data_IF_098453324688
#
_entry.id   IF_098453324688
#
_cell.length_a   1.000
_cell.length_b   1.000
_cell.length_c   1.000
_cell.angle_alpha   90.00
_cell.angle_beta   90.00
_cell.angle_gamma   90.00
#
_symmetry.space_group_name_H-M   'P 1'
#
loop_
_entity.id
_entity.type
_entity.pdbx_description
1 polymer ?
#
# COMPACT_ATOMS: atom_id res chain seq x y z
N UNK A 1 21.85 -6.28 -67.05
CA UNK A 1 21.74 -6.78 -65.45
C UNK A 1 22.65 -7.52 -64.91
N UNK A 2 23.35 -6.66 -63.85
CA UNK A 2 24.02 -6.81 -63.04
C UNK A 2 23.55 -6.82 -62.05
N UNK A 3 23.65 -8.82 -61.53
CA UNK A 3 23.51 -8.91 -59.78
C UNK A 3 24.48 -8.29 -58.64
N UNK A 4 23.90 -7.94 -58.33
CA UNK A 4 24.27 -7.20 -57.15
C UNK A 4 24.34 -8.24 -55.62
N UNK A 5 25.85 -8.59 -55.89
CA UNK A 5 26.69 -10.35 -54.65
C UNK A 5 26.09 -9.15 -52.91
N UNK A 6 25.88 -9.81 -52.60
CA UNK A 6 25.23 -9.42 -51.36
C UNK A 6 26.27 -10.25 -50.49
N UNK A 7 26.99 -9.41 -49.84
CA UNK A 7 28.10 -9.36 -49.05
C UNK A 7 28.02 -10.10 -47.36
N UNK A 8 28.13 -11.33 -47.12
CA UNK A 8 28.04 -11.69 -45.82
C UNK A 8 28.77 -10.41 -44.74
N UNK A 9 29.06 -9.42 -44.86
CA UNK A 9 29.52 -8.74 -43.73
C UNK A 9 28.61 -7.55 -44.24
N UNK A 10 27.41 -7.05 -44.69
CA UNK A 10 26.53 -6.57 -44.72
C UNK A 10 25.50 -6.92 -43.96
N UNK A 11 25.10 -8.15 -43.12
CA UNK A 11 24.38 -8.38 -43.08
C UNK A 11 24.56 -8.32 -41.13
N UNK A 12 25.64 -8.13 -41.16
CA UNK A 12 25.63 -7.94 -39.33
C UNK A 12 25.70 -6.83 -39.13
N UNK A 13 25.72 -5.73 -39.57
CA UNK A 13 25.38 -4.08 -39.33
C UNK A 13 23.94 -3.45 -39.30
N UNK A 14 23.33 -4.63 -39.17
CA UNK A 14 21.55 -4.44 -39.00
C UNK A 14 20.96 -4.75 -37.76
N UNK A 15 21.82 -5.54 -36.77
CA UNK A 15 20.63 -6.37 -35.86
C UNK A 15 21.47 -5.17 -34.40
N UNK A 16 21.84 -4.59 -34.35
CA UNK A 16 22.10 -3.86 -33.14
C UNK A 16 21.27 -2.89 -33.11
N UNK A 17 20.06 -2.69 -33.82
CA UNK A 17 19.17 -1.32 -33.50
C UNK A 17 17.97 -1.24 -32.88
N UNK A 18 18.01 -2.66 -32.12
CA UNK A 18 16.19 -3.04 -32.06
C UNK A 18 16.14 -3.84 -30.52
N UNK A 19 17.78 -2.92 -29.73
CA UNK A 19 16.94 -3.68 -28.34
C UNK A 19 17.71 -2.19 -27.02
N UNK A 20 16.83 -1.36 -27.51
CA UNK A 20 16.66 -0.30 -27.21
C UNK A 20 15.36 -0.25 -26.88
N UNK A 21 14.79 -1.55 -25.68
CA UNK A 21 13.73 -1.68 -24.43
C UNK A 21 13.74 -1.04 -23.73
N UNK A 22 12.81 0.20 -24.30
CA UNK A 22 12.78 1.03 -22.78
C UNK A 22 12.28 0.14 -21.26
N UNK A 23 13.14 0.18 -20.05
CA UNK A 23 13.05 -0.48 -18.97
C UNK A 23 12.11 0.97 -18.56
N UNK A 24 11.01 0.80 -18.83
CA UNK A 24 10.33 1.34 -17.69
C UNK A 24 10.82 1.49 -16.02
N UNK A 25 11.17 2.22 -15.64
CA UNK A 25 12.02 2.22 -14.22
C UNK A 25 10.36 1.57 -13.66
N UNK A 26 10.33 0.29 -13.41
CA UNK A 26 8.87 0.68 -12.46
C UNK A 26 9.27 0.83 -11.03
N UNK A 27 8.27 1.85 -10.73
CA UNK A 27 8.96 2.53 -9.22
C UNK A 27 9.03 1.14 -8.33
N UNK A 28 9.69 1.38 -7.76
CA UNK A 28 10.01 0.34 -6.56
C UNK A 28 9.03 0.46 -5.19
N UNK A 29 8.88 1.64 -5.27
CA UNK A 29 7.39 1.73 -4.12
C UNK A 29 6.11 2.38 -4.72
N UNK A 30 5.66 1.92 -3.59
CA UNK A 30 3.97 1.92 -4.23
C UNK A 30 3.63 3.48 -3.93
N UNK A 31 2.76 4.04 -4.41
CA UNK A 31 2.28 5.30 -4.55
C UNK A 31 0.77 5.57 -4.01
N UNK A 32 0.47 6.32 -3.28
CA UNK A 32 -1.00 6.85 -2.56
C UNK A 32 -2.08 6.31 -3.56
N UNK A 33 -2.02 6.47 -4.96
CA UNK A 33 -3.32 6.11 -5.73
C UNK A 33 -3.12 4.65 -5.92
N UNK A 34 -1.70 3.62 -5.52
CA UNK A 34 -1.97 2.35 -5.61
C UNK A 34 -2.34 1.62 -4.43
N UNK A 35 -2.04 2.78 -3.16
CA UNK A 35 -2.53 2.48 -2.03
C UNK A 35 -3.71 2.66 -1.67
N UNK A 36 -4.54 3.38 -2.17
CA UNK A 36 -6.25 3.41 -2.44
C UNK A 36 -6.88 2.79 -3.58
N UNK A 37 -6.15 2.28 -4.25
CA UNK A 37 -6.93 1.26 -5.63
C UNK A 37 -7.01 -0.20 -4.73
N UNK A 38 -5.93 -0.32 -4.10
CA UNK A 38 -5.58 -1.62 -2.91
C UNK A 38 -6.93 -1.89 -1.96
N UNK A 39 -6.93 -0.45 -1.40
CA UNK A 39 -8.55 -0.55 -0.69
C UNK A 39 -9.70 -0.80 -1.09
N UNK A 40 -9.97 -0.08 -2.10
CA UNK A 40 -11.04 0.22 -3.15
C UNK A 40 -11.39 -1.34 -3.27
N UNK A 41 -10.20 -1.82 -3.87
CA UNK A 41 -10.90 -3.49 -4.42
C UNK A 41 -11.50 -4.64 -3.44
N UNK A 42 -11.05 -3.74 -2.33
CA UNK A 42 -11.93 -4.42 -1.14
C UNK A 42 -12.90 -4.43 -0.39
N UNK A 43 -13.08 -2.75 0.00
CA UNK A 43 -13.87 -2.14 0.56
C UNK A 43 -14.52 -0.91 -0.84
N UNK A 44 -15.95 -1.31 -0.88
CA UNK A 44 -16.26 -0.29 -2.41
C UNK A 44 -17.03 0.83 -1.92
N UNK A 45 -16.88 2.27 -1.96
CA UNK A 45 -17.04 3.38 -1.06
C UNK A 45 -16.39 4.49 -1.40
N UNK A 46 -17.13 5.68 -0.99
CA UNK A 46 -16.19 6.62 -0.67
C UNK A 46 -15.73 6.79 1.05
N UNK A 47 -14.58 6.81 1.45
CA UNK A 47 -14.26 6.91 2.75
C UNK A 47 -14.65 8.19 3.21
N UNK A 48 -15.14 8.14 4.95
CA UNK A 48 -15.58 9.80 4.85
C UNK A 48 -14.41 9.94 6.57
N UNK A 49 -14.19 10.67 6.70
CA UNK A 49 -12.98 11.08 8.07
C UNK A 49 -13.94 10.85 9.27
N UNK A 50 -12.89 10.35 10.22
CA UNK A 50 -13.82 9.92 11.65
C UNK A 50 -13.35 8.76 12.14
N UNK A 51 -14.07 8.70 13.31
CA UNK A 51 -14.51 7.09 13.89
C UNK A 51 -12.89 6.45 13.60
N UNK A 52 -12.03 6.56 13.22
CA UNK A 52 -10.23 5.76 12.94
C UNK A 52 -9.43 6.89 13.87
N UNK A 53 -8.99 6.03 14.61
CA UNK A 53 -7.64 6.67 15.09
C UNK A 53 -6.37 6.01 15.24
N UNK A 54 -5.34 6.42 14.57
CA UNK A 54 -3.96 5.82 14.23
C UNK A 54 -3.12 6.40 15.49
N UNK A 55 -2.43 5.27 16.70
CA UNK A 55 -1.43 5.41 17.32
C UNK A 55 -0.25 5.37 16.97
N UNK A 56 0.38 6.14 16.25
CA UNK A 56 1.54 5.43 15.54
C UNK A 56 2.45 6.71 16.33
N UNK A 57 3.98 6.43 15.90
CA UNK A 57 5.45 7.60 16.39
C UNK A 57 5.03 8.35 14.81
N UNK A 58 5.34 9.63 15.29
CA UNK A 58 5.38 10.91 14.30
C UNK A 58 7.18 10.90 13.38
N UNK A 59 8.13 10.03 14.15
CA UNK A 59 9.69 9.51 13.62
C UNK A 59 9.82 8.69 14.26
N UNK A 60 10.25 7.42 13.02
CA UNK A 60 10.35 5.96 13.63
C UNK A 60 11.59 5.64 13.59
N UNK A 61 12.97 5.90 14.16
CA UNK A 61 14.43 5.97 13.56
C UNK A 61 14.66 4.77 13.44
N UNK A 62 13.92 3.79 13.54
CA UNK A 62 14.41 2.17 12.62
C UNK A 62 12.79 1.93 12.27
N UNK A 63 12.72 2.02 11.05
CA UNK A 63 11.56 1.53 9.75
C UNK A 63 10.84 -0.22 9.89
N UNK A 64 12.33 -0.73 10.86
CA UNK A 64 12.23 -2.07 10.64
C UNK A 64 10.75 -2.63 11.26
N UNK A 65 10.08 -1.90 12.44
CA UNK A 65 8.87 -2.13 13.38
C UNK A 65 8.84 -1.72 13.82
N UNK A 66 8.24 -0.37 13.03
CA UNK A 66 6.87 0.46 13.89
C UNK A 66 5.85 0.06 14.36
N UNK A 67 5.48 0.43 15.77
CA UNK A 67 4.09 -0.13 16.35
C UNK A 67 3.08 1.36 15.72
N UNK A 68 2.14 0.41 15.65
CA UNK A 68 0.75 1.24 15.00
C UNK A 68 -0.46 0.31 15.97
N UNK A 69 -1.37 1.04 16.65
CA UNK A 69 -2.21 0.93 16.71
C UNK A 69 -3.69 1.34 16.14
N UNK A 70 -4.57 0.98 15.59
CA UNK A 70 -5.31 1.54 15.26
C UNK A 70 -6.76 1.04 15.88
N UNK A 71 -7.56 2.04 16.31
CA UNK A 71 -8.52 1.88 16.65
C UNK A 71 -9.59 2.54 15.95
N UNK A 72 -11.41 1.86 16.05
CA UNK A 72 -12.40 2.69 15.17
C UNK A 72 -13.58 2.19 16.08
N UNK A 73 -13.91 4.01 16.74
CA UNK A 73 -14.74 4.02 17.41
C UNK A 73 -16.55 3.45 17.33
N UNK A 74 -16.59 2.41 17.78
CA UNK A 74 -18.15 1.39 17.55
C UNK A 74 -18.60 0.96 18.75
N UNK A 75 -20.09 0.67 18.92
CA UNK A 75 -20.48 -0.08 19.90
C UNK A 75 -20.34 -1.25 20.23
N UNK A 76 -19.82 -1.87 19.01
CA UNK A 76 -19.55 -3.54 18.51
C UNK A 76 -20.77 -4.56 18.55
N UNK A 77 -21.96 -3.86 18.36
CA UNK A 77 -23.69 -4.20 18.50
C UNK A 77 -23.52 -5.06 17.28
N UNK A 78 -24.35 -6.04 17.72
CA UNK A 78 -24.91 -6.99 16.35
C UNK A 78 -26.03 -5.85 15.29
N UNK A 79 -26.17 -4.67 15.80
CA UNK A 79 -26.93 -3.56 14.58
C UNK A 79 -25.57 -2.71 14.46
N UNK A 80 -24.86 -2.36 15.28
CA UNK A 80 -23.78 -1.54 14.69
C UNK A 80 -22.18 -2.15 15.38
N UNK A 81 -21.31 -2.40 13.68
CA UNK A 81 -20.19 -2.89 14.02
C UNK A 81 -19.10 -2.88 12.95
N UNK A 82 -17.72 -3.13 13.79
CA UNK A 82 -16.79 -2.80 12.60
C UNK A 82 -16.67 -4.25 12.11
N UNK A 83 -16.83 -3.79 10.56
CA UNK A 83 -17.02 -5.34 9.88
C UNK A 83 -15.29 -5.45 9.29
N UNK A 84 -14.63 -4.76 8.61
CA UNK A 84 -13.11 -4.85 8.69
C UNK A 84 -12.04 -4.00 9.02
N UNK A 85 -10.98 -3.33 9.35
CA UNK A 85 -10.28 -2.51 9.15
C UNK A 85 -8.75 -3.04 7.90
N UNK A 86 -8.89 -2.25 6.93
CA UNK A 86 -7.86 -2.05 5.91
C UNK A 86 -6.48 -1.41 5.98
N UNK A 87 -5.38 -1.64 6.15
CA UNK A 87 -4.58 -0.99 6.64
C UNK A 87 -3.45 -0.86 5.13
N UNK A 88 -3.33 0.19 4.69
CA UNK A 88 -1.79 0.50 3.36
C UNK A 88 -1.17 1.56 4.25
N UNK A 89 -0.18 1.49 3.02
CA UNK A 89 1.29 2.50 3.42
C UNK A 89 1.69 2.75 1.64
N UNK A 90 1.86 3.65 1.41
CA UNK A 90 1.99 4.22 0.15
C UNK A 90 3.19 4.65 0.18
N UNK A 91 4.71 4.06 0.82
CA UNK A 91 5.84 3.97 -0.22
C UNK A 91 6.51 2.95 0.57
N UNK A 92 5.93 1.87 0.35
CA UNK A 92 6.29 0.34 0.60
C UNK A 92 6.32 -0.19 -0.68
N UNK A 93 7.19 -1.38 -1.36
CA UNK A 93 7.05 -1.79 -2.61
C UNK A 93 5.34 -2.67 -2.85
N UNK A 94 5.12 -3.10 -1.89
CA UNK A 94 3.36 -3.50 -1.59
C UNK A 94 3.03 -2.43 -0.85
N UNK A 95 2.15 -2.16 -1.18
CA UNK A 95 1.06 -0.94 -0.19
C UNK A 95 0.01 -1.91 0.30
N UNK A 96 -0.50 -2.58 0.69
CA UNK A 96 -1.41 -3.94 2.04
C UNK A 96 -0.57 -4.27 2.85
N UNK A 97 -1.00 -3.73 4.08
CA UNK A 97 -0.16 -4.13 4.96
C UNK A 97 -0.62 -4.93 5.78
N UNK A 98 -1.89 -4.94 6.15
CA UNK A 98 -3.36 -5.80 6.80
C UNK A 98 -4.46 -5.74 6.55
N UNK A 99 -5.37 -6.78 6.64
CA UNK A 99 -6.88 -6.95 7.11
C UNK A 99 -7.35 -7.63 8.12
N UNK A 100 -8.06 -6.78 8.90
CA UNK A 100 -8.82 -7.52 9.97
C UNK A 100 -10.25 -7.36 9.80
N UNK A 101 -10.49 -8.77 10.20
CA UNK A 101 -12.41 -8.81 10.02
C UNK A 101 -12.54 -9.34 11.37
N UNK A 102 -13.64 -8.18 11.97
CA UNK A 102 -14.34 -8.30 13.17
C UNK A 102 -15.78 -8.92 13.47
N UNK A 103 -16.17 -9.11 14.17
CA UNK A 103 -17.98 -9.87 14.42
C UNK A 103 -18.55 -8.89 15.66
N UNK A 104 -19.44 -8.69 15.54
CA UNK A 104 -19.98 -8.14 17.25
C UNK A 104 -19.08 -8.75 18.47
N UNK A 105 -19.00 -10.00 18.42
CA UNK A 105 -18.24 -11.17 19.54
C UNK A 105 -16.92 -10.76 19.93
N UNK A 106 -15.87 -9.55 18.99
CA UNK A 106 -14.74 -8.97 19.18
C UNK A 106 -14.77 -7.68 20.30
N UNK A 107 -15.95 -7.15 20.45
CA UNK A 107 -15.66 -6.67 22.11
C UNK A 107 -15.54 -5.35 21.58
N UNK A 108 -14.59 -5.23 20.77
CA UNK A 108 -13.59 -3.52 20.63
C UNK A 108 -12.84 -4.11 19.19
N UNK A 109 -13.24 -2.69 18.38
CA UNK A 109 -12.59 -2.77 17.09
C UNK A 109 -11.52 -2.17 16.97
N UNK A 110 -10.49 -2.96 17.63
CA UNK A 110 -8.61 -2.27 17.76
C UNK A 110 -7.67 -3.41 16.69
N UNK A 111 -6.52 -3.09 16.87
CA UNK A 111 -5.86 -3.84 16.60
C UNK A 111 -4.53 -3.15 17.12
N UNK A 112 -3.28 -3.99 17.33
CA UNK A 112 -2.11 -3.47 17.52
C UNK A 112 -0.86 -4.54 16.06
N UNK A 113 -0.31 -4.22 15.70
CA UNK A 113 0.89 -4.67 15.20
C UNK A 113 2.51 -3.62 14.73
N UNK A 114 2.97 -4.06 14.33
CA UNK A 114 4.12 -3.81 14.05
C UNK A 114 4.36 -3.62 12.53
N UNK A 115 4.54 -2.55 11.85
CA UNK A 115 4.51 -2.38 10.94
C UNK A 115 6.32 -2.17 9.75
N UNK A 116 6.27 -2.46 8.90
CA UNK A 116 7.95 -2.35 8.05
C UNK A 116 7.65 -1.27 7.00
N UNK A 117 8.51 0.27 7.72
CA UNK A 117 8.32 1.16 6.58
C UNK A 117 10.27 1.60 6.03
N UNK A 118 9.98 1.06 4.70
CA UNK A 118 11.19 1.27 3.93
C UNK A 118 11.60 3.00 3.67
N UNK A 119 10.77 3.52 3.83
CA UNK A 119 10.73 5.15 4.02
C UNK A 119 10.05 6.15 4.21
N UNK A 120 10.06 7.09 4.61
CA UNK A 120 8.89 7.85 5.29
C UNK A 120 7.88 8.39 4.08
N UNK A 121 6.60 7.84 5.00
CA UNK A 121 5.63 7.37 4.35
C UNK A 121 4.01 7.65 4.76
N UNK A 122 3.40 7.69 4.30
CA UNK A 122 1.73 7.49 4.71
C UNK A 122 1.35 6.37 5.29
N UNK A 123 0.59 6.16 6.28
CA UNK A 123 -0.32 4.76 6.37
C UNK A 123 -1.59 5.79 6.41
N UNK A 124 -2.46 4.42 5.95
CA UNK A 124 -3.93 4.70 5.64
C UNK A 124 -4.74 3.86 6.43
N UNK A 125 -5.36 3.99 6.66
CA UNK A 125 -6.35 2.87 7.71
C UNK A 125 -7.68 3.16 6.97
N UNK A 126 -8.35 2.50 6.66
CA UNK A 126 -9.80 2.64 6.50
C UNK A 126 -10.78 1.27 7.56
N UNK A 127 -11.73 1.44 7.92
CA UNK A 127 -12.91 0.66 8.54
C UNK A 127 -14.07 1.04 7.75
N UNK A 128 -14.68 -0.22 7.89
CA UNK A 128 -15.70 -0.85 7.12
C UNK A 128 -16.86 -1.03 7.77
N UNK A 129 -17.93 -0.46 7.68
CA UNK A 129 -18.55 -0.88 9.39
C UNK A 129 -19.69 -2.14 8.07
N UNK A 130 -20.80 -2.37 9.32
CA UNK A 130 -21.57 -3.76 9.02
C UNK A 130 -22.51 -2.99 8.00
N UNK A 131 -23.20 -1.79 7.60
CA UNK A 131 -23.52 -1.13 6.68
C UNK A 131 -23.01 -0.48 5.66
N UNK A 132 -22.03 -0.84 5.03
CA UNK A 132 -21.24 -0.70 4.10
C UNK A 132 -20.55 1.30 4.30
N UNK A 133 -20.92 1.35 5.13
CA UNK A 133 -20.26 3.03 5.59
C UNK A 133 -18.78 3.14 5.77
N UNK A 134 -17.73 3.45 5.12
CA UNK A 134 -16.66 3.49 5.29
C UNK A 134 -16.00 4.85 6.26
N UNK A 135 -15.21 4.40 7.00
CA UNK A 135 -14.50 5.07 7.70
C UNK A 135 -13.12 5.29 7.47
N UNK A 136 -12.25 6.86 7.39
CA UNK A 136 -10.50 6.71 7.38
C UNK A 136 -9.89 7.70 8.36
N UNK A 137 -8.53 7.48 8.51
CA UNK A 137 -7.75 8.36 8.70
C UNK A 137 -6.35 7.78 8.36
N UNK A 138 -5.33 8.74 7.96
CA UNK A 138 -4.37 8.82 7.57
C UNK A 138 -3.20 9.54 8.57
N UNK A 139 -1.91 8.91 8.39
CA UNK A 139 -0.93 9.57 9.20
C UNK A 139 0.44 9.39 8.63
N UNK A 140 1.31 10.33 8.32
CA UNK A 140 2.39 10.25 8.26
C UNK A 140 3.02 10.18 8.87
N UNK A 141 4.67 9.43 9.02
CA UNK A 141 5.37 8.66 9.86
C UNK A 141 7.09 8.92 8.57
N UNK A 142 7.58 9.81 9.32
CA UNK A 142 8.82 10.24 9.31
C UNK A 142 9.68 9.09 9.81
N UNK A 143 10.89 8.47 8.46
CA UNK A 143 11.29 7.02 8.99
C UNK A 143 12.64 7.43 8.70
N UNK A 144 14.39 7.59 9.46
CA UNK A 144 15.30 8.43 9.60
C UNK A 144 16.20 7.23 8.78
N UNK A 145 15.59 6.01 9.38
CA UNK A 145 16.72 4.89 9.27
C UNK A 145 15.68 3.55 8.16
N UNK A 146 15.60 4.04 6.93
CA UNK A 146 14.43 2.80 6.71
C UNK A 146 14.46 0.96 7.06
N UNK A 147 13.54 0.20 6.82
CA UNK A 147 13.75 -0.85 7.06
C UNK A 147 14.07 -1.56 5.70
N UNK A 148 15.50 -1.65 5.42
CA UNK A 148 16.24 -2.14 4.95
C UNK A 148 15.78 -3.64 4.50
N UNK A 149 15.46 -3.89 3.27
CA UNK A 149 14.80 -5.11 2.25
C UNK A 149 16.41 -6.15 2.61
N UNK A 150 16.56 -6.94 3.50
CA UNK A 150 17.37 -7.91 3.76
C UNK A 150 16.96 -9.05 2.47
#
# INVERSE_FOLDING_TARGET
MAASRLTRRTALAGSWAALAGTLAARNAFATADQARDWIGAMAKGTPKDGKVVLKTPEIAENGNAVPLTVTVESEMSEKSYVKAIYIAADGNPNPGVAVYEFTPLSGKAEVSLRVRLQQTQKLVAVAEMNDGTLYTASREIKVTIGGCGG
#
